data_IF_824441779081
#
_entry.id   IF_824441779081
#
_cell.length_a   1.000
_cell.length_b   1.000
_cell.length_c   1.000
_cell.angle_alpha   90.00
_cell.angle_beta   90.00
_cell.angle_gamma   90.00
#
_symmetry.space_group_name_H-M   'P 1'
#
loop_
_entity.id
_entity.type
_entity.pdbx_description
1 polymer ?
#
# COMPACT_ATOMS: atom_id res chain seq x y z
N UNK A 1 -8.68 -16.14 -5.27
CA UNK A 1 -10.05 -16.11 -4.68
C UNK A 1 -10.57 -14.89 -3.36
N UNK A 2 -8.58 -14.68 -2.96
CA UNK A 2 -8.79 -13.94 -1.88
C UNK A 2 -9.58 -12.75 -1.39
N UNK A 3 -10.18 -11.86 -2.45
CA UNK A 3 -10.92 -10.93 -2.76
C UNK A 3 -12.76 -11.39 -3.14
N UNK A 4 -13.05 -12.31 -3.53
CA UNK A 4 -14.02 -12.53 -4.46
C UNK A 4 -15.47 -11.59 -3.89
N UNK A 5 -16.17 -11.03 -3.95
CA UNK A 5 -17.16 -10.13 -3.46
C UNK A 5 -18.64 -11.46 -3.00
N UNK A 6 -18.19 -12.71 -2.30
CA UNK A 6 -19.03 -13.87 -2.33
C UNK A 6 -18.24 -14.45 -1.29
N UNK A 7 -18.54 -14.58 0.12
CA UNK A 7 -18.17 -15.31 0.98
C UNK A 7 -17.77 -16.71 0.52
N UNK A 8 -16.56 -17.05 0.70
CA UNK A 8 -16.67 -18.42 0.18
C UNK A 8 -15.70 -19.21 1.77
N UNK A 9 -16.18 -20.60 2.19
CA UNK A 9 -15.88 -21.57 2.99
C UNK A 9 -15.45 -22.81 3.05
N UNK A 10 -14.83 -22.71 3.49
CA UNK A 10 -13.83 -24.31 3.49
C UNK A 10 -14.33 -25.65 4.71
N UNK A 11 -14.52 -26.11 4.61
CA UNK A 11 -15.00 -27.48 5.29
C UNK A 11 -14.41 -28.23 5.23
N UNK A 12 -13.76 -28.85 6.17
CA UNK A 12 -12.89 -30.23 6.19
C UNK A 12 -14.05 -31.58 6.54
N UNK A 13 -14.56 -31.87 6.07
CA UNK A 13 -15.87 -33.15 5.87
C UNK A 13 -15.03 -34.45 7.38
N UNK A 14 -13.81 -34.41 7.05
CA UNK A 14 -13.28 -35.91 8.05
C UNK A 14 -12.74 -34.19 9.80
N UNK A 15 -13.26 -33.55 9.69
CA UNK A 15 -12.81 -32.86 11.24
C UNK A 15 -14.30 -32.80 11.91
N UNK A 16 -14.09 -33.59 13.07
CA UNK A 16 -15.79 -33.41 14.09
C UNK A 16 -16.15 -32.01 13.92
N UNK A 17 -16.87 -32.13 14.65
CA UNK A 17 -17.63 -30.90 15.08
C UNK A 17 -16.80 -30.00 16.08
N UNK A 18 -16.35 -28.79 15.40
CA UNK A 18 -15.64 -27.97 15.88
C UNK A 18 -16.55 -26.78 17.29
N UNK A 19 -16.17 -26.57 18.35
CA UNK A 19 -16.85 -25.90 19.10
C UNK A 19 -16.22 -24.51 19.20
N UNK A 20 -16.79 -23.13 19.46
CA UNK A 20 -16.21 -22.11 20.36
C UNK A 20 -17.22 -21.71 21.12
N UNK A 21 -16.08 -20.80 22.42
CA UNK A 21 -16.96 -20.73 23.19
C UNK A 21 -17.15 -18.87 23.22
N UNK A 22 -18.75 -18.47 23.16
CA UNK A 22 -18.70 -17.42 23.25
C UNK A 22 -19.84 -16.55 24.14
N UNK A 23 -19.51 -15.13 24.87
CA UNK A 23 -20.28 -14.39 25.68
C UNK A 23 -22.02 -14.79 25.27
N UNK A 24 -22.89 -15.33 26.31
CA UNK A 24 -23.96 -15.51 26.07
C UNK A 24 -25.20 -14.86 25.36
N UNK A 25 -24.68 -13.25 25.59
CA UNK A 25 -25.46 -11.99 24.90
C UNK A 25 -24.85 -12.13 23.24
N UNK A 26 -23.98 -12.57 22.92
CA UNK A 26 -23.86 -12.56 21.32
C UNK A 26 -24.27 -14.05 20.95
N UNK A 27 -24.86 -14.60 21.33
CA UNK A 27 -25.46 -15.69 20.57
C UNK A 27 -26.68 -15.38 19.99
N UNK A 28 -26.70 -15.69 18.66
CA UNK A 28 -27.49 -15.78 17.60
C UNK A 28 -28.51 -16.66 17.45
N UNK A 29 -29.78 -16.40 16.72
CA UNK A 29 -30.66 -17.74 16.10
C UNK A 29 -30.14 -18.31 15.29
N UNK A 30 -28.88 -17.68 15.34
CA UNK A 30 -28.16 -18.72 13.61
C UNK A 30 -27.24 -19.73 14.19
N UNK A 31 -27.10 -19.70 15.43
CA UNK A 31 -26.35 -20.46 16.71
C UNK A 31 -26.41 -21.86 16.56
N UNK A 32 -26.10 -22.96 16.50
CA UNK A 32 -26.65 -24.17 17.87
C UNK A 32 -25.44 -24.08 18.71
N UNK A 33 -26.22 -24.01 19.53
CA UNK A 33 -26.11 -23.73 21.22
C UNK A 33 -26.11 -25.30 21.41
N UNK A 34 -24.97 -25.69 22.11
CA UNK A 34 -24.04 -26.62 22.60
C UNK A 34 -23.92 -26.92 24.63
N UNK A 35 -23.99 -26.12 25.18
CA UNK A 35 -24.01 -25.73 26.66
C UNK A 35 -23.94 -24.47 27.43
N UNK A 36 -24.16 -24.18 28.06
CA UNK A 36 -23.77 -22.56 28.31
C UNK A 36 -23.69 -22.80 30.05
N UNK A 37 -22.41 -22.06 30.67
CA UNK A 37 -21.55 -22.06 31.82
C UNK A 37 -21.48 -20.39 32.00
N UNK A 38 -20.68 -20.80 33.02
CA UNK A 38 -20.70 -19.18 34.11
C UNK A 38 -18.91 -19.38 34.14
N UNK A 39 -18.54 -18.48 33.18
CA UNK A 39 -16.72 -18.41 33.41
C UNK A 39 -16.45 -17.71 34.51
N UNK A 40 -15.96 -18.50 35.43
CA UNK A 40 -15.77 -17.70 37.10
C UNK A 40 -14.79 -16.17 36.63
N UNK A 41 -14.79 -15.95 37.87
CA UNK A 41 -13.99 -13.92 37.60
C UNK A 41 -12.55 -14.22 38.21
N UNK A 42 -11.64 -14.03 36.96
CA UNK A 42 -10.24 -13.95 37.36
C UNK A 42 -9.98 -13.03 38.80
N UNK A 43 -9.79 -13.49 39.98
CA UNK A 43 -9.01 -12.78 41.35
C UNK A 43 -7.49 -12.71 41.12
N UNK A 44 -6.77 -11.99 41.60
CA UNK A 44 -5.31 -11.30 41.50
C UNK A 44 -5.03 -10.60 43.07
N UNK A 45 -4.05 -11.83 43.84
CA UNK A 45 -4.10 -10.94 45.32
C UNK A 45 -3.13 -9.79 44.58
N UNK A 46 -3.24 -8.68 45.25
CA UNK A 46 -2.41 -7.68 44.86
C UNK A 46 -1.85 -7.28 47.08
N UNK A 47 -0.73 -7.31 46.50
CA UNK A 47 -0.12 -6.92 48.20
C UNK A 47 -0.01 -5.47 48.56
N UNK A 48 -0.20 -4.85 49.25
CA UNK A 48 -0.86 -3.31 49.36
C UNK A 48 0.68 -2.91 50.60
N UNK A 49 1.29 -1.47 50.22
CA UNK A 49 2.23 -1.06 51.22
C UNK A 49 2.17 -1.56 52.29
N UNK A 50 0.80 -1.74 52.96
CA UNK A 50 0.76 -2.15 54.76
C UNK A 50 1.02 -3.81 54.69
N UNK A 51 1.40 -4.35 54.06
CA UNK A 51 1.34 -5.97 54.24
C UNK A 51 0.41 -6.73 53.65
N UNK A 52 -0.94 -5.97 53.51
CA UNK A 52 -1.78 -7.12 53.76
C UNK A 52 -1.87 -7.11 52.36
N UNK A 53 -2.83 -8.18 51.63
CA UNK A 53 -3.67 -8.85 50.46
C UNK A 53 -4.61 -8.26 50.56
N UNK A 54 -4.98 -8.08 49.29
CA UNK A 54 -6.61 -7.51 49.02
C UNK A 54 -6.64 -8.79 47.66
N UNK A 55 -8.03 -8.87 47.48
CA UNK A 55 -7.98 -9.61 46.19
C UNK A 55 -8.70 -9.35 44.95
N UNK A 56 -8.08 -8.69 43.78
CA UNK A 56 -9.10 -7.46 42.99
C UNK A 56 -9.62 -8.53 42.25
N UNK A 57 -10.38 -7.96 41.81
CA UNK A 57 -11.36 -8.80 40.30
C UNK A 57 -10.61 -8.34 39.38
N UNK A 58 -9.82 -8.72 38.72
CA UNK A 58 -9.36 -8.64 37.07
C UNK A 58 -10.64 -8.60 35.83
N UNK A 59 -10.98 -9.54 35.84
CA UNK A 59 -12.05 -10.48 34.70
C UNK A 59 -13.32 -10.92 35.82
N UNK A 60 -14.64 -9.78 35.62
CA UNK A 60 -15.59 -10.65 36.19
C UNK A 60 -16.06 -11.54 35.41
N UNK A 61 -17.21 -12.50 36.56
CA UNK A 61 -17.95 -13.60 36.08
C UNK A 61 -18.83 -13.33 35.00
N UNK A 62 -18.42 -14.03 33.18
CA UNK A 62 -19.48 -13.99 32.61
C UNK A 62 -20.30 -15.10 31.91
N UNK A 63 -21.25 -14.95 31.65
CA UNK A 63 -22.24 -16.00 31.18
C UNK A 63 -21.74 -16.27 29.92
N UNK A 64 -21.27 -17.82 29.56
CA UNK A 64 -20.53 -18.28 28.34
C UNK A 64 -21.80 -19.02 28.08
N UNK A 65 -21.61 -19.17 26.07
CA UNK A 65 -22.24 -20.61 25.31
C UNK A 65 -21.32 -20.80 24.73
N UNK A 66 -21.10 -22.59 25.13
CA UNK A 66 -20.30 -22.99 23.78
C UNK A 66 -21.55 -23.52 22.79
N UNK A 67 -21.06 -22.82 21.63
CA UNK A 67 -21.44 -23.20 20.20
C UNK A 67 -21.09 -24.38 19.44
N UNK A 68 -21.74 -24.74 18.25
CA UNK A 68 -20.77 -24.85 17.02
C UNK A 68 -20.07 -23.94 16.44
N UNK A 69 -19.11 -24.07 16.06
CA UNK A 69 -18.27 -22.86 15.51
C UNK A 69 -18.86 -22.35 14.32
N UNK A 70 -18.80 -20.86 14.25
CA UNK A 70 -19.12 -20.33 13.18
C UNK A 70 -18.58 -20.55 12.22
N UNK A 71 -19.21 -20.71 10.58
CA UNK A 71 -18.04 -20.77 9.66
C UNK A 71 -17.55 -19.41 9.23
N UNK A 72 -16.46 -19.39 9.15
CA UNK A 72 -15.65 -18.10 8.68
C UNK A 72 -15.36 -18.28 7.42
N UNK A 73 -15.35 -17.17 6.77
CA UNK A 73 -15.15 -16.68 5.45
C UNK A 73 -13.49 -17.15 5.07
N UNK A 74 -12.72 -17.50 4.02
CA UNK A 74 -11.41 -17.76 4.01
C UNK A 74 -11.28 -16.58 3.26
N UNK A 75 -11.85 -15.75 2.70
CA UNK A 75 -11.60 -14.25 1.87
C UNK A 75 -12.44 -13.65 2.18
N UNK A 76 -11.97 -12.14 1.78
CA UNK A 76 -12.14 -10.61 2.19
C UNK A 76 -13.32 -10.03 1.35
N UNK A 77 -14.26 -10.27 1.81
CA UNK A 77 -15.08 -9.54 0.71
C UNK A 77 -15.21 -8.11 0.46
N UNK A 78 -14.77 -7.02 1.73
CA UNK A 78 -14.42 -5.99 1.94
C UNK A 78 -13.20 -5.27 1.91
N UNK A 79 -12.35 -5.94 0.33
CA UNK A 79 -11.10 -5.48 0.46
C UNK A 79 -11.10 -3.80 0.74
N UNK A 80 -9.53 -3.59 1.46
CA UNK A 80 -9.33 -2.40 1.51
C UNK A 80 -9.41 -1.06 0.96
N UNK A 81 -9.29 -1.60 -0.65
CA UNK A 81 -9.29 -0.63 -1.55
C UNK A 81 -10.57 -0.13 -1.98
N UNK A 82 -11.82 -0.68 -1.40
CA UNK A 82 -13.12 -0.48 -1.58
C UNK A 82 -13.90 0.34 -0.70
N UNK A 83 -12.55 0.80 0.36
CA UNK A 83 -13.35 2.19 1.36
C UNK A 83 -12.88 3.27 0.81
N UNK A 84 -13.20 4.78 1.33
CA UNK A 84 -13.06 5.72 1.23
C UNK A 84 -11.82 5.98 1.71
N UNK A 85 -10.75 6.40 1.40
CA UNK A 85 -9.64 6.83 1.82
C UNK A 85 -9.69 7.34 3.17
N UNK A 86 -10.01 8.46 3.62
CA UNK A 86 -10.46 8.68 4.72
C UNK A 86 -11.28 8.16 5.76
N UNK A 87 -11.52 6.82 5.67
CA UNK A 87 -11.81 6.05 6.47
C UNK A 87 -10.86 4.87 6.66
N UNK A 88 -9.77 4.76 6.14
CA UNK A 88 -8.13 4.04 6.35
C UNK A 88 -7.34 4.26 6.88
N UNK A 89 -6.99 3.87 8.49
CA UNK A 89 -5.83 4.25 8.86
C UNK A 89 -4.81 3.68 8.13
N UNK A 90 -3.43 4.10 8.63
CA UNK A 90 -2.19 3.45 8.26
C UNK A 90 -1.31 2.44 8.50
N UNK A 91 -1.97 2.04 9.93
CA UNK A 91 -1.72 0.50 10.00
C UNK A 91 -2.84 -0.26 9.18
N UNK A 92 -3.98 -0.15 9.12
CA UNK A 92 -4.61 -0.49 7.42
C UNK A 92 -3.42 -1.25 6.45
N UNK A 93 -3.42 0.50 5.70
CA UNK A 93 -2.18 0.10 4.52
C UNK A 93 -1.34 -0.58 4.49
N UNK A 94 -0.67 -0.64 5.82
CA UNK A 94 0.62 -1.56 5.90
C UNK A 94 0.35 -3.07 6.46
N UNK A 95 -0.60 -3.31 6.85
CA UNK A 95 -1.40 -4.56 7.49
C UNK A 95 -1.89 -5.19 6.11
N UNK A 96 -2.55 -4.93 5.11
CA UNK A 96 -3.07 -5.10 3.82
C UNK A 96 -1.42 -5.59 2.86
N UNK A 97 -0.44 -4.34 2.82
CA UNK A 97 0.38 -4.84 2.23
C UNK A 97 1.12 -6.06 2.60
N UNK A 98 1.37 -6.15 3.78
CA UNK A 98 2.07 -7.15 4.27
C UNK A 98 0.93 -8.49 3.68
N UNK A 99 -0.18 -8.53 3.85
CA UNK A 99 -1.34 -9.41 3.42
C UNK A 99 -1.24 -10.25 2.26
N UNK A 100 -1.14 -8.71 1.47
CA UNK A 100 -1.36 -9.10 -0.39
C UNK A 100 0.03 -9.28 -1.00
N UNK A 101 1.64 -8.82 -0.54
CA UNK A 101 2.39 -8.80 -1.10
C UNK A 101 3.62 -10.17 -0.73
N UNK A 102 3.08 -10.19 0.75
CA UNK A 102 3.71 -11.19 1.73
C UNK A 102 4.95 -10.59 1.61
N UNK A 103 5.22 -9.11 1.61
CA UNK A 103 6.31 -8.32 2.29
C UNK A 103 6.52 -7.31 3.62
N UNK A 104 7.35 -8.13 4.15
CA UNK A 104 7.79 -7.36 5.75
C UNK A 104 8.39 -6.42 6.11
N UNK A 105 8.44 -5.83 5.09
CA UNK A 105 9.41 -4.61 4.53
C UNK A 105 8.14 -3.59 4.58
N UNK A 106 8.17 -2.48 5.46
CA UNK A 106 6.73 -1.86 5.17
C UNK A 106 7.34 -0.57 3.90
N UNK A 107 6.23 -0.62 3.55
CA UNK A 107 6.10 0.06 2.34
C UNK A 107 6.51 2.08 2.98
N UNK A 108 7.36 2.78 1.52
CA UNK A 108 7.78 4.16 1.68
C UNK A 108 6.29 5.11 2.30
N UNK A 109 5.29 4.84 1.69
CA UNK A 109 3.69 5.71 1.30
C UNK A 109 3.25 5.32 0.36
N UNK A 110 2.14 5.40 0.46
CA UNK A 110 1.11 4.71 -0.87
C UNK A 110 0.30 5.73 -1.67
N UNK A 111 -0.42 5.43 -2.71
CA UNK A 111 -1.28 6.41 -3.36
C UNK A 111 -2.64 5.59 -3.29
N UNK A 112 -3.54 5.82 -2.49
CA UNK A 112 -5.32 4.85 -2.95
C UNK A 112 -5.94 6.10 -3.65
N UNK A 113 -5.96 5.18 -4.68
CA UNK A 113 -6.42 5.38 -5.80
C UNK A 113 -8.43 5.43 -5.78
N UNK A 114 -9.08 6.46 -5.79
CA UNK A 114 -10.67 6.31 -6.22
C UNK A 114 -11.83 6.65 -7.03
N UNK A 115 -12.05 6.75 -8.08
CA UNK A 115 -12.49 7.10 -9.15
C UNK A 115 -13.98 6.49 -9.53
N UNK A 116 -14.99 7.40 -9.49
CA UNK A 116 -16.07 7.12 -9.82
C UNK A 116 -16.27 7.39 -11.40
N UNK A 117 -15.63 8.32 -11.82
CA UNK A 117 -16.14 8.59 -12.99
C UNK A 117 -14.68 9.65 -13.92
N UNK A 118 -14.55 9.70 -15.26
CA UNK A 118 -15.40 9.01 -16.12
C UNK A 118 -15.41 7.04 -16.28
N UNK A 119 -14.62 6.41 -15.23
CA UNK A 119 -14.80 5.69 -15.16
C UNK A 119 -14.31 4.94 -13.93
N UNK A 120 -14.79 3.84 -13.35
CA UNK A 120 -14.85 3.07 -11.94
C UNK A 120 -13.27 2.69 -11.81
N UNK A 121 -12.67 2.96 -11.16
CA UNK A 121 -11.28 2.97 -10.54
C UNK A 121 -10.99 2.83 -9.27
N UNK A 122 -10.60 1.83 -8.41
CA UNK A 122 -10.61 1.70 -7.50
C UNK A 122 -8.81 1.21 -6.87
N UNK A 123 -8.11 1.23 -5.99
CA UNK A 123 -7.19 0.90 -5.84
C UNK A 123 -6.08 0.86 -4.76
N UNK A 124 -4.95 0.07 -4.80
CA UNK A 124 -3.78 1.28 -3.83
C UNK A 124 -2.45 0.58 -4.69
N UNK A 125 -1.86 2.25 -4.76
CA UNK A 125 -0.32 1.96 -4.74
C UNK A 125 0.75 2.33 -3.95
N UNK A 126 1.86 1.19 -4.00
CA UNK A 126 2.46 1.01 -2.70
C UNK A 126 3.87 1.55 -3.54
N UNK A 127 4.44 2.57 -2.72
CA UNK A 127 6.32 2.98 -2.91
C UNK A 127 6.83 1.55 -2.49
N UNK A 128 7.32 0.44 -2.81
CA UNK A 128 8.15 -0.08 -1.78
C UNK A 128 9.70 0.39 -1.36
N UNK A 129 10.00 0.14 -0.59
CA UNK A 129 11.98 0.42 -0.41
C UNK A 129 12.50 -0.61 -1.04
N UNK A 130 13.72 0.20 -2.04
CA UNK A 130 13.72 -0.50 -3.46
C UNK A 130 15.17 -1.27 -2.21
N UNK A 131 15.75 -1.78 -2.20
CA UNK A 131 17.25 -2.76 -1.66
C UNK A 131 17.69 -2.78 -3.29
N UNK A 132 18.90 -2.38 -3.85
CA UNK A 132 19.27 -2.13 -4.97
C UNK A 132 20.69 -3.45 -5.10
N UNK A 133 20.65 -3.89 -3.64
CA UNK A 133 22.11 -4.93 -3.97
C UNK A 133 22.03 -6.30 -4.28
N UNK A 134 20.48 -6.36 -3.69
CA UNK A 134 20.02 -7.81 -3.51
C UNK A 134 18.79 -8.35 -4.17
N UNK A 135 18.34 -7.45 -4.91
CA UNK A 135 16.53 -7.83 -5.49
C UNK A 135 16.47 -7.50 -6.93
N UNK A 136 15.97 -8.31 -7.73
CA UNK A 136 15.47 -7.78 -8.86
C UNK A 136 14.24 -6.68 -8.56
N UNK A 137 14.40 -5.67 -8.83
CA UNK A 137 13.43 -4.14 -9.10
C UNK A 137 12.29 -4.55 -9.69
N UNK A 138 11.44 -5.48 -9.27
CA UNK A 138 10.24 -6.11 -10.11
C UNK A 138 9.23 -5.88 -9.29
N UNK A 139 8.07 -4.85 -9.21
CA UNK A 139 7.05 -4.85 -8.26
C UNK A 139 6.08 -5.52 -8.82
N UNK A 140 4.95 -5.82 -8.49
CA UNK A 140 3.94 -6.39 -8.60
C UNK A 140 2.62 -5.62 -8.14
N UNK A 141 1.89 -5.39 -9.83
CA UNK A 141 0.66 -4.66 -9.54
C UNK A 141 -0.27 -5.71 -10.03
N UNK A 142 -1.68 -5.72 -9.49
CA UNK A 142 -2.33 -7.03 -9.39
C UNK A 142 -3.41 -6.45 -9.75
N UNK A 143 -4.41 -6.30 -11.03
CA UNK A 143 -5.54 -6.23 -11.52
C UNK A 143 -6.69 -7.35 -11.45
N UNK A 144 -7.44 -6.52 -11.02
CA UNK A 144 -8.88 -7.00 -10.69
C UNK A 144 -10.12 -6.56 -11.75
N UNK A 145 -11.28 -7.22 -11.61
CA UNK A 145 -11.96 -6.51 -12.32
C UNK A 145 -13.58 -6.89 -11.34
N UNK A 146 -14.14 -6.15 -11.05
CA UNK A 146 -15.16 -6.70 -9.38
C UNK A 146 -14.92 -7.58 -8.54
N UNK A 147 -13.58 -7.01 -8.12
CA UNK A 147 -12.52 -7.89 -6.91
C UNK A 147 -12.51 -9.41 -7.25
N UNK A 148 -12.47 -9.73 -8.69
CA UNK A 148 -12.20 -11.02 -9.47
C UNK A 148 -10.77 -10.43 -9.79
N UNK A 149 -10.27 -11.76 -9.06
CA UNK A 149 -8.74 -10.67 -9.92
C UNK A 149 -8.45 -11.37 -11.68
N UNK A 150 -7.86 -10.61 -12.45
CA UNK A 150 -7.31 -10.97 -13.65
C UNK A 150 -5.94 -11.35 -13.72
N UNK A 151 -5.19 -10.47 -13.37
CA UNK A 151 -3.59 -10.75 -13.57
C UNK A 151 -2.91 -10.48 -13.16
N UNK A 152 -1.68 -10.47 -13.11
CA UNK A 152 -0.54 -9.86 -13.01
C UNK A 152 0.10 -8.40 -13.72
N UNK A 153 0.56 -7.40 -13.42
CA UNK A 153 1.72 -6.31 -14.92
C UNK A 153 1.32 -6.41 -15.71
N UNK A 154 -0.21 -6.00 -16.01
CA UNK A 154 -0.38 -6.16 -17.31
C UNK A 154 0.06 -5.01 -17.82
N UNK A 155 1.18 -4.64 -18.98
CA UNK A 155 1.58 -4.00 -19.59
C UNK A 155 1.02 -2.54 -20.45
N UNK A 156 0.14 -3.34 -20.79
CA UNK A 156 -1.61 -2.76 -21.47
C UNK A 156 -1.87 -0.97 -20.68
N UNK A 157 -2.00 -1.61 -19.55
CA UNK A 157 -3.30 -1.17 -18.19
C UNK A 157 -1.85 -0.28 -17.43
N UNK A 158 -0.81 -0.85 -17.06
CA UNK A 158 0.16 0.09 -16.20
C UNK A 158 1.05 0.22 -16.62
N UNK A 159 1.59 1.68 -17.25
CA UNK A 159 2.96 1.75 -17.63
C UNK A 159 4.27 1.47 -17.04
N UNK A 160 5.02 0.97 -17.96
CA UNK A 160 6.25 0.34 -17.87
C UNK A 160 7.10 0.33 -16.70
N UNK A 161 7.18 2.28 -16.13
CA UNK A 161 8.07 2.90 -15.44
C UNK A 161 7.08 2.21 -14.12
N UNK A 162 5.63 2.10 -13.83
CA UNK A 162 4.99 2.05 -12.66
C UNK A 162 5.23 0.46 -12.07
N UNK A 163 5.38 -0.51 -13.00
CA UNK A 163 5.76 -1.81 -12.95
C UNK A 163 6.83 -1.94 -11.94
N UNK A 164 7.33 -0.97 -11.34
CA UNK A 164 8.08 -1.06 -10.08
C UNK A 164 7.46 -1.32 -8.74
N UNK A 165 6.83 -0.92 -8.83
CA UNK A 165 5.75 -0.43 -7.62
C UNK A 165 4.68 -1.44 -7.39
N UNK A 166 4.34 -1.86 -6.19
CA UNK A 166 3.27 -2.71 -5.49
C UNK A 166 2.11 -2.52 -5.68
N UNK A 167 0.99 -3.06 -6.00
CA UNK A 167 -0.02 -2.32 -5.98
C UNK A 167 -1.46 -3.15 -6.63
N UNK A 168 -2.53 -2.95 -5.85
CA UNK A 168 -3.88 -3.75 -6.81
C UNK A 168 -4.56 -2.66 -6.55
N UNK A 169 -5.18 -2.86 -8.78
CA UNK A 169 -5.99 -1.61 -8.91
C UNK A 169 -7.45 -2.86 -9.60
N UNK A 170 -8.68 -1.83 -9.14
CA UNK A 170 -10.05 -3.07 -9.79
C UNK A 170 -10.49 -2.00 -10.40
N UNK A 171 -10.68 -2.27 -11.50
CA UNK A 171 -11.52 -1.70 -12.92
C UNK A 171 -12.53 -1.94 -13.25
N UNK A 172 -14.04 -2.41 -12.25
CA UNK A 172 -15.66 -2.94 -13.32
C UNK A 172 -15.64 -2.76 -14.61
N UNK A 173 -15.09 -1.27 -15.25
CA UNK A 173 -15.57 -0.95 -16.73
C UNK A 173 -14.65 -1.09 -17.61
N UNK A 174 -12.94 -2.07 -16.84
CA UNK A 174 -12.47 -2.61 -17.83
C UNK A 174 -12.50 -3.70 -19.01
N UNK A 175 -12.47 -3.31 -20.15
CA UNK A 175 -13.39 -4.20 -20.97
C UNK A 175 -12.74 -5.39 -21.81
N UNK A 176 -12.99 -6.51 -20.54
CA UNK A 176 -12.10 -7.92 -20.76
C UNK A 176 -13.10 -8.54 -21.82
N UNK A 177 -12.36 -9.72 -22.35
CA UNK A 177 -12.90 -10.57 -23.15
C UNK A 177 -13.18 -11.68 -22.31
N UNK A 178 -14.11 -12.85 -22.90
CA UNK A 178 -14.65 -13.92 -22.48
C UNK A 178 -13.56 -14.62 -21.40
N UNK A 179 -12.39 -14.78 -22.34
CA UNK A 179 -11.37 -15.81 -21.44
C UNK A 179 -10.47 -14.60 -20.54
N UNK A 180 -10.84 -12.95 -20.44
CA UNK A 180 -9.96 -12.68 -19.50
C UNK A 180 -8.66 -12.06 -19.90
N UNK A 181 -8.17 -12.51 -21.29
CA UNK A 181 -6.66 -13.11 -21.86
C UNK A 181 -6.55 -11.69 -22.38
N UNK A 182 -6.97 -10.81 -22.93
CA UNK A 182 -7.03 -10.01 -24.07
C UNK A 182 -7.95 -8.74 -23.67
N UNK A 183 -7.10 -7.32 -23.60
CA UNK A 183 -7.84 -6.07 -23.59
C UNK A 183 -8.17 -5.35 -25.17
N UNK A 184 -9.76 -5.45 -25.22
CA UNK A 184 -10.30 -5.03 -26.89
C UNK A 184 -10.67 -3.40 -26.55
N UNK A 185 -9.89 -2.94 -25.96
CA UNK A 185 -9.98 -1.12 -26.12
C UNK A 185 -8.96 -0.30 -25.74
N UNK A 186 -8.19 -0.01 -26.66
CA UNK A 186 -6.36 0.32 -26.37
C UNK A 186 -6.97 1.96 -25.89
N UNK A 187 -8.09 2.48 -26.29
CA UNK A 187 -8.56 3.96 -25.68
C UNK A 187 -8.90 4.01 -24.67
N UNK A 188 -9.26 3.17 -24.43
CA UNK A 188 -10.29 3.28 -22.79
C UNK A 188 -9.26 2.62 -21.74
N UNK A 189 -7.81 2.12 -21.61
CA UNK A 189 -6.73 1.38 -21.55
C UNK A 189 -5.59 2.53 -21.17
N UNK A 190 -5.40 2.94 -21.78
CA UNK A 190 -4.52 4.40 -22.07
C UNK A 190 -5.18 5.15 -21.31
N UNK A 191 -6.63 5.48 -21.23
CA UNK A 191 -7.24 6.53 -20.18
C UNK A 191 -7.03 6.33 -18.90
N UNK A 192 -6.80 5.00 -18.14
CA UNK A 192 -6.69 4.34 -17.53
C UNK A 192 -5.35 4.80 -16.68
N UNK A 193 -4.79 4.35 -17.62
CA UNK A 193 -2.80 4.86 -17.32
C UNK A 193 -2.49 6.06 -17.43
N UNK A 194 -3.15 7.04 -18.67
CA UNK A 194 -2.97 7.86 -18.02
C UNK A 194 -3.53 8.69 -16.80
N UNK A 195 -4.63 8.28 -16.57
CA UNK A 195 -4.85 8.85 -14.94
C UNK A 195 -4.04 8.44 -13.51
N UNK A 196 -3.18 6.78 -13.94
CA UNK A 196 -2.58 6.63 -12.80
C UNK A 196 -1.40 7.46 -12.81
N UNK A 197 -0.70 7.63 -14.19
CA UNK A 197 0.64 8.13 -14.18
C UNK A 197 0.10 9.69 -14.08
N UNK A 198 -0.87 10.78 -14.09
CA UNK A 198 -0.94 11.60 -13.25
C UNK A 198 -1.05 11.55 -11.58
N UNK A 199 -1.99 10.52 -11.54
CA UNK A 199 -2.21 10.24 -9.53
C UNK A 199 -0.49 10.19 -8.89
N UNK A 200 0.11 9.89 -9.73
CA UNK A 200 1.74 9.18 -9.39
C UNK A 200 2.40 10.29 -9.52
N UNK A 201 2.80 11.39 -10.34
CA UNK A 201 3.08 12.28 -10.66
C UNK A 201 2.64 13.52 -9.36
N UNK A 202 1.19 13.61 -9.23
CA UNK A 202 0.61 14.75 -8.61
C UNK A 202 1.09 14.65 -7.16
N UNK A 203 1.19 13.27 -6.96
CA UNK A 203 1.72 13.10 -5.09
C UNK A 203 2.87 13.35 -4.97
N UNK A 204 3.51 12.85 -6.00
CA UNK A 204 5.31 12.49 -5.94
C UNK A 204 5.42 14.49 -5.76
N UNK A 205 4.97 15.25 -6.85
CA UNK A 205 5.52 16.43 -6.77
C UNK A 205 4.51 17.44 -5.59
N UNK A 206 3.29 17.10 -5.10
CA UNK A 206 2.98 16.98 -4.13
C UNK A 206 3.75 17.48 -2.96
N UNK A 207 3.71 15.93 -2.90
CA UNK A 207 5.09 15.49 -1.83
C UNK A 207 6.39 16.90 -1.63
N UNK A 208 7.07 16.53 -2.75
CA UNK A 208 8.08 17.83 -2.93
C UNK A 208 7.88 19.08 -2.13
N UNK A 209 6.63 19.56 -3.05
CA UNK A 209 6.13 21.16 -2.35
C UNK A 209 5.47 20.94 -0.76
N UNK A 210 4.66 20.11 -0.03
CA UNK A 210 4.45 20.18 1.24
C UNK A 210 4.91 19.38 2.15
N UNK A 211 5.67 18.59 1.77
CA UNK A 211 6.36 17.36 2.81
C UNK A 211 8.02 17.18 2.57
N UNK A 212 8.96 18.38 1.91
CA UNK A 212 10.20 18.20 1.50
C UNK A 212 10.91 17.29 2.09
N UNK A 213 11.03 17.30 3.50
CA UNK A 213 12.07 16.13 4.42
C UNK A 213 11.75 14.80 3.99
N UNK A 214 10.43 14.68 3.92
CA UNK A 214 10.25 13.54 3.41
C UNK A 214 10.85 12.68 1.88
N UNK A 215 10.35 13.64 1.53
CA UNK A 215 10.69 13.56 -0.20
C UNK A 215 12.14 13.29 -0.32
N UNK A 216 12.90 14.10 0.08
CA UNK A 216 14.66 14.03 0.61
C UNK A 216 14.97 12.89 1.25
N UNK A 217 14.38 12.02 2.24
CA UNK A 217 14.98 11.04 2.84
C UNK A 217 14.18 9.63 1.99
N UNK A 218 13.19 9.92 1.17
CA UNK A 218 13.00 8.89 0.49
C UNK A 218 13.63 9.08 -1.30
N UNK A 219 14.34 10.00 -1.17
CA UNK A 219 14.98 10.26 -2.65
C UNK A 219 15.99 8.77 -3.50
N UNK A 220 16.55 8.49 -2.19
CA UNK A 220 17.23 7.18 -2.83
C UNK A 220 16.60 6.25 -3.37
N UNK A 221 15.41 5.69 -2.54
CA UNK A 221 14.62 4.76 -3.24
C UNK A 221 13.84 5.04 -4.50
N UNK A 222 13.44 6.34 -4.31
CA UNK A 222 12.14 7.03 -5.66
C UNK A 222 12.78 7.71 -7.04
N UNK A 223 14.05 8.09 -6.55
CA UNK A 223 14.43 8.95 -7.67
C UNK A 223 15.02 7.74 -8.99
N UNK A 224 15.23 6.10 -8.79
CA UNK A 224 15.35 5.44 -9.94
C UNK A 224 14.09 5.55 -10.93
N UNK A 225 13.12 5.59 -10.25
CA UNK A 225 11.45 5.26 -10.76
C UNK A 225 11.15 6.36 -11.34
N UNK A 226 11.28 7.91 -10.71
CA UNK A 226 11.23 9.06 -11.58
C UNK A 226 11.91 9.40 -12.49
N UNK A 227 13.05 9.23 -12.54
CA UNK A 227 13.62 9.19 -13.30
C UNK A 227 13.69 8.66 -14.79
N UNK A 228 13.54 6.97 -14.62
CA UNK A 228 12.66 6.00 -15.56
C UNK A 228 11.68 6.48 -16.34
N UNK A 229 10.78 6.91 -15.51
CA UNK A 229 9.52 7.32 -15.52
C UNK A 229 9.87 8.70 -16.82
N UNK A 230 10.68 9.93 -16.38
CA UNK A 230 10.57 10.56 -17.48
C UNK A 230 11.00 10.72 -18.80
N UNK A 231 11.61 9.33 -18.43
CA UNK A 231 12.52 9.08 -19.63
C UNK A 231 11.68 8.12 -20.49
N UNK A 232 11.13 7.42 -20.05
CA UNK A 232 9.82 6.34 -21.13
C UNK A 232 8.40 7.26 -20.86
N UNK A 233 7.98 8.63 -20.37
CA UNK A 233 6.71 8.92 -20.49
C UNK A 233 6.74 11.25 -20.86
N UNK A 234 6.63 11.39 -21.35
CA UNK A 234 6.82 12.21 -21.82
C UNK A 234 5.79 13.52 -20.73
N UNK A 235 4.44 13.10 -20.56
CA UNK A 235 3.70 13.91 -19.85
C UNK A 235 3.91 13.97 -18.59
N UNK A 236 4.65 12.61 -17.95
CA UNK A 236 5.14 12.56 -16.50
C UNK A 236 6.43 13.06 -16.66
N UNK A 237 7.17 13.15 -17.32
CA UNK A 237 8.60 14.08 -17.56
C UNK A 237 8.28 15.97 -17.52
N UNK A 238 7.03 16.24 -17.85
CA UNK A 238 6.40 17.47 -17.97
C UNK A 238 5.63 17.97 -16.89
N UNK A 239 5.45 16.94 -16.06
CA UNK A 239 5.05 16.91 -14.40
C UNK A 239 6.11 16.91 -13.53
N UNK A 240 7.13 16.28 -13.92
CA UNK A 240 7.88 15.81 -12.66
C UNK A 240 9.51 16.82 -12.69
N UNK A 241 9.91 16.83 -13.92
CA UNK A 241 11.19 17.73 -14.81
C UNK A 241 11.42 18.70 -13.01
N UNK A 242 10.60 19.37 -12.54
CA UNK A 242 10.77 20.77 -11.93
C UNK A 242 10.98 20.02 -10.48
N UNK A 243 10.66 18.95 -9.91
CA UNK A 243 10.92 18.28 -8.31
C UNK A 243 12.06 17.19 -8.82
N UNK A 244 13.10 17.38 -10.29
CA UNK A 244 13.64 16.31 -9.62
C UNK A 244 14.95 17.02 -8.50
N UNK A 245 15.29 16.50 -8.16
CA UNK A 245 16.30 16.52 -6.90
C UNK A 245 17.81 16.16 -6.99
N UNK A 246 18.62 17.27 -7.13
CA UNK A 246 20.33 16.59 -7.17
C UNK A 246 20.86 16.93 -5.42
N UNK A 247 21.97 16.12 -4.98
CA UNK A 247 22.46 16.49 -4.27
C UNK A 247 23.56 17.16 -4.34
N UNK A 248 24.14 18.14 -3.71
CA UNK A 248 25.00 19.30 -3.89
C UNK A 248 26.15 18.68 -3.10
N UNK A 249 27.78 19.20 -3.38
CA UNK A 249 28.97 19.03 -2.02
C UNK A 249 28.45 18.80 -0.84
N UNK A 250 27.39 20.23 -0.20
CA UNK A 250 27.14 20.02 1.19
C UNK A 250 26.54 18.82 1.77
N UNK A 251 25.98 17.92 0.83
CA UNK A 251 25.35 17.36 1.05
C UNK A 251 23.63 17.49 0.68
N UNK A 252 23.11 18.44 0.71
CA UNK A 252 21.79 19.29 0.14
C UNK A 252 21.38 18.67 -0.78
N UNK A 253 20.11 18.55 -0.78
CA UNK A 253 19.30 18.26 -2.03
C UNK A 253 18.53 20.41 -2.68
N UNK A 254 18.97 19.94 -3.87
CA UNK A 254 18.44 21.26 -4.27
C UNK A 254 17.38 20.53 -5.91
N UNK A 255 16.66 21.66 -6.29
CA UNK A 255 15.98 21.29 -7.98
C UNK A 255 16.73 21.88 -8.70
N UNK A 256 16.73 21.99 -9.78
CA UNK A 256 17.87 22.67 -11.09
C UNK A 256 17.57 23.97 -10.62
N UNK A 257 16.13 23.96 -10.45
CA UNK A 257 15.77 26.03 -10.04
C UNK A 257 16.57 26.42 -9.04
N UNK A 258 16.48 25.98 -8.38
CA UNK A 258 17.06 26.17 -6.85
C UNK A 258 18.75 26.09 -6.87
N UNK A 259 19.33 25.06 -8.10
CA UNK A 259 20.66 25.87 -8.11
C UNK A 259 20.92 26.31 -9.14
N UNK A 260 20.35 27.04 -10.24
CA UNK A 260 20.81 27.60 -11.13
C UNK A 260 20.13 29.62 -10.52
N UNK A 261 18.61 29.22 -9.95
CA UNK A 261 19.34 30.53 -9.01
C UNK A 261 20.03 31.03 -7.93
N UNK A 262 20.74 29.93 -6.94
CA UNK A 262 21.62 30.29 -6.23
C UNK A 262 23.12 30.91 -6.85
N UNK A 263 23.20 30.24 -8.02
CA UNK A 263 24.25 30.45 -8.74
C UNK A 263 24.31 31.34 -10.17
N UNK A 264 23.09 32.33 -10.06
CA UNK A 264 22.81 33.49 -11.21
C UNK A 264 24.41 34.18 -11.12
N UNK A 265 24.52 34.63 -10.93
CA UNK A 265 25.91 35.91 -10.74
C UNK A 265 27.03 34.82 -10.92
N UNK A 266 27.61 33.76 -11.17
CA UNK A 266 28.92 33.41 -11.20
C UNK A 266 28.58 32.17 -12.13
N UNK A 267 27.33 31.36 -12.42
CA UNK A 267 27.24 30.77 -13.80
C UNK A 267 25.89 31.04 -14.62
N UNK A 268 25.99 31.72 -15.30
CA UNK A 268 25.10 32.38 -16.11
C UNK A 268 24.08 30.73 -16.95
N UNK A 269 22.83 30.54 -16.41
CA UNK A 269 22.33 29.03 -16.97
C UNK A 269 23.21 27.96 -17.04
N UNK A 270 24.36 27.53 -16.44
CA UNK A 270 25.33 26.78 -16.51
C UNK A 270 25.14 25.54 -15.52
N UNK A 271 25.10 24.58 -15.30
CA UNK A 271 24.63 23.54 -14.49
C UNK A 271 26.44 22.75 -14.16
N UNK A 272 27.13 22.94 -13.35
CA UNK A 272 28.31 22.20 -13.13
C UNK A 272 27.61 20.93 -11.74
N UNK A 273 28.26 19.82 -12.41
CA UNK A 273 27.60 18.47 -12.08
C UNK A 273 28.85 17.40 -12.05
N UNK A 274 29.19 16.53 -10.94
CA UNK A 274 29.81 15.41 -10.76
C UNK A 274 29.31 14.08 -10.62
N UNK A 275 30.12 13.10 -11.33
CA UNK A 275 29.46 11.95 -11.55
C UNK A 275 30.34 10.80 -10.49
N UNK A 276 31.50 11.24 -10.06
CA UNK A 276 32.38 10.54 -8.68
C UNK A 276 33.06 11.38 -8.42
N UNK A 277 32.44 11.37 -6.97
CA UNK A 277 33.59 12.45 -6.60
C UNK A 277 35.47 12.59 -5.87
N UNK A 278 35.41 11.14 -6.01
CA UNK A 278 36.75 10.51 -6.01
C UNK A 278 37.81 10.61 -7.43
N UNK A 279 37.12 10.23 -7.75
CA UNK A 279 37.61 10.34 -9.56
C UNK A 279 37.55 11.85 -10.04
N UNK A 280 36.76 13.05 -9.48
CA UNK A 280 36.62 13.95 -10.19
C UNK A 280 36.76 15.05 -9.21
N UNK A 281 37.52 14.80 -8.40
CA UNK A 281 38.11 15.81 -6.96
C UNK A 281 39.19 16.40 -7.55
N UNK A 282 39.58 16.71 -8.37
CA UNK A 282 40.58 17.44 -9.01
C UNK A 282 39.95 19.25 -9.44
N UNK A 283 38.60 18.26 -10.38
CA UNK A 283 38.03 19.49 -10.63
C UNK A 283 36.80 20.11 -9.51
N UNK A 284 36.24 19.48 -8.43
CA UNK A 284 35.72 20.34 -7.52
C UNK A 284 36.37 21.20 -6.55
N UNK A 285 37.82 21.15 -6.59
CA UNK A 285 38.32 22.74 -5.82
C UNK A 285 38.72 23.58 -6.85
N UNK A 286 38.58 23.42 -8.06
CA UNK A 286 38.35 24.37 -9.57
C UNK A 286 37.37 25.15 -9.34
#
# INVERSE_FOLDING_TARGET
CSFMPVPIFLTNEDAGEQTEEIPEEEVTDKDTVLDTFIKEAVTEEVEKEDGTKETVEKVPAKKMAKIVKRPVAINDIHPLWTKHPNECTEDEYKEFYRKVFNDYKEPLFWIHLNMDYPFNLKGILYFPKINTEYESIEGTIKLYNNQVFVADNIKEVIPEFLLLLKGVIDCPDLPLNVSRSALQNDGFVKKISDYITKKVADKLSGMCKTNRENYEKYWDDINPFIKFGCLKDEKFAEKMNDYIIFKNLEGKYLTLKDYLEANKEKHENTVFYVTDEKEQSQYINM
#
